data_IF_398341146163
#
_entry.id   IF_398341146163
#
_cell.length_a   1.000
_cell.length_b   1.000
_cell.length_c   1.000
_cell.angle_alpha   90.00
_cell.angle_beta   90.00
_cell.angle_gamma   90.00
#
_symmetry.space_group_name_H-M   'P 1'
#
loop_
_entity.id
_entity.type
_entity.pdbx_description
1 polymer ?
#
# COMPACT_ATOMS: atom_id res chain seq x y z
N UNK A 1 -38.00 42.38 43.98
CA UNK A 1 -39.05 42.95 43.35
C UNK A 1 -38.21 43.88 41.82
N UNK A 2 -39.16 43.43 40.78
CA UNK A 2 -39.51 43.90 39.72
C UNK A 2 -38.80 45.05 38.69
N UNK A 3 -38.70 44.80 37.40
CA UNK A 3 -39.25 45.47 36.71
C UNK A 3 -38.34 46.57 35.45
N UNK A 4 -37.86 45.63 34.31
CA UNK A 4 -37.84 46.63 32.86
C UNK A 4 -37.23 47.92 33.12
N UNK A 5 -36.18 48.35 31.94
CA UNK A 5 -36.91 49.36 30.91
C UNK A 5 -35.70 49.21 30.12
N UNK A 6 -36.36 49.25 28.65
CA UNK A 6 -35.69 50.71 27.55
C UNK A 6 -34.10 50.61 27.55
N UNK A 7 -33.11 50.96 26.20
CA UNK A 7 -33.75 51.42 24.81
C UNK A 7 -32.45 50.88 23.99
N UNK A 8 -32.92 50.59 22.70
CA UNK A 8 -32.54 50.95 21.51
C UNK A 8 -31.10 51.74 20.98
N UNK A 9 -29.65 50.98 20.65
CA UNK A 9 -28.53 52.03 20.15
C UNK A 9 -28.67 51.19 18.32
N UNK A 10 -29.29 52.08 17.30
CA UNK A 10 -28.44 51.92 16.26
C UNK A 10 -27.29 52.04 16.18
N UNK A 11 -26.59 51.74 15.66
CA UNK A 11 -24.88 51.85 14.77
C UNK A 11 -24.80 50.86 13.81
N UNK A 12 -25.46 51.29 12.26
CA UNK A 12 -24.69 50.65 11.08
C UNK A 12 -23.57 51.31 11.07
N UNK A 13 -22.00 50.29 10.79
CA UNK A 13 -20.91 50.79 10.49
C UNK A 13 -20.23 49.39 9.80
N UNK A 14 -19.68 49.48 8.77
CA UNK A 14 -18.88 48.74 7.76
C UNK A 14 -19.35 47.38 6.89
N UNK A 15 -19.76 48.11 5.31
CA UNK A 15 -19.56 47.28 4.11
C UNK A 15 -17.72 47.11 4.10
N UNK A 16 -17.43 46.09 4.37
CA UNK A 16 -16.16 45.55 3.69
C UNK A 16 -16.41 44.12 3.20
N UNK A 17 -16.49 44.33 1.85
CA UNK A 17 -16.39 43.47 0.52
C UNK A 17 -15.71 42.36 0.80
N UNK A 18 -15.61 41.45 1.68
CA UNK A 18 -14.35 39.81 1.84
C UNK A 18 -14.52 39.53 0.41
N UNK A 19 -13.48 39.76 -0.09
CA UNK A 19 -12.64 39.69 -1.59
C UNK A 19 -12.39 38.47 -1.37
N UNK A 20 -12.74 36.69 -1.38
CA UNK A 20 -12.10 35.98 -1.29
C UNK A 20 -13.12 35.04 -1.44
N UNK A 21 -13.27 34.32 -2.52
CA UNK A 21 -14.12 33.00 -2.91
C UNK A 21 -13.68 31.70 -1.59
N UNK A 22 -14.54 31.48 -0.78
CA UNK A 22 -14.17 29.97 -0.57
C UNK A 22 -14.13 29.10 -1.25
N UNK A 23 -12.75 28.26 -0.82
CA UNK A 23 -12.19 27.41 -2.02
C UNK A 23 -13.44 26.16 -0.78
N UNK A 24 -14.36 25.73 -1.35
CA UNK A 24 -14.72 24.57 -1.13
C UNK A 24 -14.70 23.15 -1.60
N UNK A 25 -13.14 22.85 -1.47
CA UNK A 25 -12.38 21.83 -2.01
C UNK A 25 -13.05 20.93 -1.48
N UNK A 26 -14.51 20.06 -1.58
CA UNK A 26 -15.03 18.60 -1.69
C UNK A 26 -14.01 18.24 -2.34
N UNK A 27 -13.40 17.27 -2.60
CA UNK A 27 -12.17 16.33 -3.31
C UNK A 27 -13.10 15.07 -3.14
N UNK A 28 -14.87 14.80 -3.28
CA UNK A 28 -15.30 13.63 -2.99
C UNK A 28 -14.76 12.76 -4.84
N UNK A 29 -14.08 12.10 -4.38
CA UNK A 29 -13.34 11.18 -5.54
C UNK A 29 -14.26 10.28 -5.19
N UNK A 30 -15.68 9.95 -6.09
CA UNK A 30 -16.54 8.96 -6.74
C UNK A 30 -15.53 8.11 -7.38
N UNK A 31 -14.91 7.23 -7.04
CA UNK A 31 -14.56 6.02 -7.75
C UNK A 31 -15.84 5.32 -8.17
N UNK A 32 -16.68 5.58 -8.96
CA UNK A 32 -17.39 4.68 -10.00
C UNK A 32 -16.75 3.60 -10.30
N UNK A 33 -17.18 1.89 -9.49
CA UNK A 33 -16.61 0.72 -9.86
C UNK A 33 -17.68 0.01 -10.14
N UNK A 34 -17.66 0.46 -12.21
CA UNK A 34 -18.15 -0.19 -12.77
C UNK A 34 -17.44 -1.06 -13.67
N UNK A 35 -17.53 -2.40 -13.61
CA UNK A 35 -16.50 -2.88 -13.61
C UNK A 35 -17.67 -4.06 -14.94
N UNK A 36 -17.70 -3.59 -16.08
CA UNK A 36 -18.57 -4.52 -17.25
C UNK A 36 -16.96 -5.34 -17.86
N UNK A 37 -17.59 -6.49 -17.50
CA UNK A 37 -16.95 -8.10 -17.96
C UNK A 37 -16.12 -7.56 -19.52
N UNK A 38 -14.90 -7.66 -19.86
CA UNK A 38 -14.33 -7.89 -20.77
C UNK A 38 -13.19 -8.09 -20.80
N UNK A 39 -12.33 -9.30 -21.36
CA UNK A 39 -10.99 -9.74 -21.23
C UNK A 39 -10.33 -8.81 -21.45
N UNK A 40 -9.62 -7.89 -20.62
CA UNK A 40 -8.48 -6.88 -20.18
C UNK A 40 -7.27 -7.42 -19.70
N UNK A 41 -6.63 -6.90 -20.11
CA UNK A 41 -5.12 -8.25 -19.49
C UNK A 41 -5.14 -6.94 -18.43
N UNK A 42 -4.73 -7.84 -17.09
CA UNK A 42 -4.76 -7.11 -15.75
C UNK A 42 -3.71 -5.94 -15.55
N UNK A 43 -4.42 -5.23 -15.65
CA UNK A 43 -3.29 -3.86 -15.37
C UNK A 43 -3.14 -3.27 -14.37
N UNK A 44 -2.30 -4.10 -13.98
CA UNK A 44 -1.62 -3.52 -12.41
C UNK A 44 -1.66 -2.14 -12.36
N UNK A 45 -2.18 -1.37 -11.08
CA UNK A 45 -1.60 0.32 -10.78
C UNK A 45 -0.01 0.13 -10.33
N UNK A 46 0.81 1.67 -10.57
CA UNK A 46 1.86 1.11 -10.16
C UNK A 46 2.34 1.72 -8.71
N UNK A 47 1.25 1.32 -7.95
CA UNK A 47 1.39 1.40 -6.48
C UNK A 47 1.11 -0.48 -6.38
N UNK A 48 0.39 -0.72 -6.86
CA UNK A 48 -0.14 -2.22 -6.98
C UNK A 48 1.18 -2.92 -7.36
N UNK A 49 1.81 -3.18 -8.22
CA UNK A 49 3.25 -3.36 -9.09
C UNK A 49 4.14 -3.17 -8.01
N UNK A 50 4.46 -1.85 -7.04
CA UNK A 50 5.28 -1.38 -6.25
C UNK A 50 4.99 -2.56 -4.77
N UNK A 51 4.01 -2.32 -4.34
CA UNK A 51 3.54 -3.44 -3.33
C UNK A 51 4.05 -4.73 -3.45
N UNK A 52 3.89 -5.30 -4.66
CA UNK A 52 4.08 -6.51 -4.94
C UNK A 52 5.50 -6.94 -4.44
N UNK A 53 6.64 -5.96 -4.90
CA UNK A 53 7.33 -6.56 -5.29
C UNK A 53 8.39 -5.86 -3.86
N UNK A 54 7.49 -5.31 -3.27
CA UNK A 54 7.94 -5.16 -1.78
C UNK A 54 7.72 -6.03 -1.19
N UNK A 55 6.26 -6.62 -1.48
CA UNK A 55 5.81 -7.75 -0.65
C UNK A 55 7.09 -8.82 -0.61
N UNK A 56 7.55 -9.45 -1.80
CA UNK A 56 8.89 -10.46 -2.44
C UNK A 56 9.62 -10.13 -1.99
N UNK A 57 10.17 -8.94 -1.72
CA UNK A 57 11.50 -8.29 -1.19
C UNK A 57 11.82 -8.56 0.11
N UNK A 58 10.19 -8.43 0.82
CA UNK A 58 10.37 -8.45 2.15
C UNK A 58 10.47 -10.21 2.44
N UNK A 59 10.62 -10.88 1.56
CA UNK A 59 10.11 -12.27 1.68
C UNK A 59 11.60 -13.10 1.56
N UNK A 60 12.33 -12.47 -0.11
CA UNK A 60 13.79 -12.66 -0.26
C UNK A 60 14.38 -12.27 0.84
N UNK A 61 14.56 -11.40 1.76
CA UNK A 61 15.19 -11.25 2.97
C UNK A 61 15.17 -11.67 4.23
N UNK A 62 13.86 -12.18 4.35
CA UNK A 62 13.21 -12.45 5.85
C UNK A 62 13.01 -14.29 5.85
N UNK A 63 12.72 -14.75 4.66
CA UNK A 63 12.32 -16.36 4.12
C UNK A 63 12.44 -16.58 3.15
N UNK A 64 14.03 -16.54 2.40
CA UNK A 64 14.44 -17.03 1.23
C UNK A 64 14.11 -18.18 0.59
N UNK A 65 13.81 -19.05 1.02
CA UNK A 65 13.60 -20.37 0.82
C UNK A 65 11.88 -20.41 0.65
N UNK A 66 10.88 -19.38 1.32
CA UNK A 66 9.61 -19.42 1.50
C UNK A 66 8.73 -19.23 -0.60
N UNK A 67 7.70 -19.96 -0.56
CA UNK A 67 7.11 -19.50 -1.71
C UNK A 67 6.77 -18.50 -1.48
N UNK A 68 6.43 -17.43 -2.80
CA UNK A 68 5.53 -16.19 -2.93
C UNK A 68 4.44 -16.11 -2.09
N UNK A 69 3.54 -17.11 -2.17
CA UNK A 69 2.02 -17.06 -1.63
C UNK A 69 2.26 -17.27 0.12
N UNK A 70 3.87 -17.00 0.45
CA UNK A 70 3.54 -17.03 1.82
C UNK A 70 3.83 -15.49 2.95
N UNK A 71 3.38 -14.86 1.79
CA UNK A 71 3.57 -13.37 2.70
C UNK A 71 2.24 -13.02 3.51
N UNK A 72 1.54 -12.87 3.24
CA UNK A 72 0.38 -12.88 3.84
C UNK A 72 0.37 -13.68 5.38
N UNK A 73 0.92 -14.62 5.26
CA UNK A 73 1.52 -15.47 6.84
C UNK A 73 2.34 -14.74 7.70
N UNK A 74 3.73 -14.01 6.62
CA UNK A 74 4.26 -13.47 7.09
C UNK A 74 3.95 -12.12 8.30
N UNK A 75 3.24 -11.46 7.37
CA UNK A 75 2.49 -10.13 7.56
C UNK A 75 1.45 -10.13 8.83
N UNK A 76 0.58 -11.20 8.67
CA UNK A 76 -0.01 -11.80 9.59
C UNK A 76 0.67 -11.56 10.89
N UNK A 77 0.27 -11.10 12.37
CA UNK A 77 0.74 -11.05 13.02
C UNK A 77 0.32 -12.24 14.22
N UNK A 78 0.35 -13.23 13.52
CA UNK A 78 -0.56 -14.75 14.18
C UNK A 78 -0.39 -15.45 15.35
N UNK A 79 1.13 -14.67 15.80
CA UNK A 79 1.80 -15.11 17.26
C UNK A 79 1.97 -16.73 16.93
N UNK A 80 1.90 -16.84 15.20
CA UNK A 80 2.65 -18.39 14.64
C UNK A 80 4.07 -18.99 15.98
N UNK A 81 4.16 -20.18 16.66
CA UNK A 81 4.31 -20.60 17.77
C UNK A 81 5.33 -20.10 17.99
N UNK A 82 5.82 -19.50 19.81
CA UNK A 82 7.24 -19.05 20.10
C UNK A 82 8.62 -20.20 19.23
N UNK A 83 7.68 -21.82 19.47
CA UNK A 83 8.98 -22.51 18.46
C UNK A 83 8.96 -22.48 17.27
N UNK A 84 8.27 -22.07 16.30
CA UNK A 84 8.55 -22.25 14.88
C UNK A 84 9.58 -20.41 14.31
N UNK A 85 9.77 -19.66 15.70
CA UNK A 85 9.87 -17.97 14.93
C UNK A 85 11.47 -18.35 14.07
N UNK A 86 12.15 -18.05 13.10
CA UNK A 86 12.99 -17.47 12.69
C UNK A 86 13.60 -16.77 13.88
N UNK A 87 14.89 -17.11 14.31
CA UNK A 87 15.80 -16.15 15.00
C UNK A 87 16.64 -15.00 14.21
N UNK A 88 15.33 -14.27 13.80
CA UNK A 88 15.98 -13.01 13.37
C UNK A 88 16.46 -12.09 14.07
N UNK A 89 17.11 -11.18 13.36
CA UNK A 89 18.27 -10.56 13.78
C UNK A 89 17.40 -9.35 13.86
N UNK A 90 17.65 -8.01 14.88
CA UNK A 90 16.86 -7.01 15.34
C UNK A 90 16.86 -5.71 13.57
N UNK A 91 17.40 -5.97 12.88
CA UNK A 91 17.59 -5.75 11.72
C UNK A 91 16.45 -5.99 10.90
N UNK A 92 16.03 -7.59 10.89
CA UNK A 92 15.15 -8.26 9.93
C UNK A 92 13.84 -7.81 10.43
N UNK A 93 13.63 -7.83 12.21
CA UNK A 93 12.76 -7.25 12.93
C UNK A 93 12.12 -5.78 12.55
N UNK A 94 12.74 -4.55 12.31
CA UNK A 94 13.03 -3.51 12.08
C UNK A 94 12.16 -3.79 10.83
N UNK A 95 12.61 -4.84 9.79
CA UNK A 95 12.27 -4.60 8.10
C UNK A 95 11.55 -4.90 8.41
N UNK A 96 10.63 -6.14 8.75
CA UNK A 96 9.27 -7.03 9.02
C UNK A 96 8.26 -6.01 9.62
N UNK A 97 8.73 -4.89 10.91
CA UNK A 97 7.29 -4.18 11.29
C UNK A 97 7.59 -3.06 10.05
N UNK A 98 8.47 -2.85 9.58
CA UNK A 98 8.02 -1.57 8.06
C UNK A 98 7.25 -1.97 7.24
N UNK A 99 7.51 -3.50 6.53
CA UNK A 99 7.01 -3.86 6.08
C UNK A 99 4.78 -4.34 5.70
N UNK A 100 4.85 -4.43 7.44
CA UNK A 100 3.47 -4.80 7.92
C UNK A 100 2.93 -3.34 8.02
N UNK A 101 3.54 -2.22 8.04
CA UNK A 101 2.98 -0.49 8.27
C UNK A 101 2.14 -0.77 6.62
N UNK A 102 3.13 -0.84 5.41
CA UNK A 102 3.23 -0.33 4.37
C UNK A 102 2.36 -1.39 3.93
N UNK A 103 2.24 -2.67 3.81
CA UNK A 103 1.96 -3.64 2.94
C UNK A 103 0.07 -4.48 3.73
N UNK A 104 0.00 -3.54 4.93
CA UNK A 104 -1.21 -3.59 5.63
C UNK A 104 -2.66 -4.20 5.11
N UNK A 105 -2.92 -3.12 3.80
CA UNK A 105 -3.65 -3.36 3.10
C UNK A 105 -3.72 -4.78 2.20
N UNK A 106 -2.92 -5.27 1.90
CA UNK A 106 -2.46 -6.46 1.04
C UNK A 106 -2.16 -7.82 2.42
N UNK A 107 -2.74 -7.77 3.66
CA UNK A 107 -2.63 -9.20 4.39
C UNK A 107 -3.36 -10.16 4.21
N UNK A 108 -4.20 -9.79 3.51
CA UNK A 108 -5.78 -11.08 2.84
C UNK A 108 -4.74 -11.98 1.82
N UNK A 109 -4.92 -13.23 2.26
CA UNK A 109 -4.19 -14.32 1.44
C UNK A 109 -5.10 -14.10 0.00
N UNK A 110 -6.33 -13.68 -0.06
CA UNK A 110 -6.91 -13.33 -1.51
C UNK A 110 -7.06 -12.71 -2.37
N UNK A 111 -6.43 -11.02 -1.91
CA UNK A 111 -5.98 -10.23 -2.26
C UNK A 111 -4.32 -10.13 -3.07
N UNK A 112 -3.86 -11.00 -1.63
CA UNK A 112 -2.14 -11.19 -2.50
C UNK A 112 -2.04 -12.53 -3.61
N UNK A 113 -3.44 -13.39 -3.72
CA UNK A 113 -2.94 -14.12 -4.84
C UNK A 113 -3.79 -13.58 -5.78
N UNK A 114 -4.40 -12.95 -5.88
CA UNK A 114 -5.13 -11.98 -7.06
C UNK A 114 -4.11 -10.90 -7.70
N UNK A 115 -3.37 -10.24 -7.10
CA UNK A 115 -2.12 -9.26 -7.11
C UNK A 115 -1.08 -10.57 -7.72
N UNK A 116 -0.76 -11.31 -7.56
CA UNK A 116 0.26 -12.13 -7.83
C UNK A 116 -0.06 -12.89 -9.17
N UNK A 117 -1.88 -13.31 -9.08
CA UNK A 117 -2.05 -13.60 -10.64
C UNK A 117 -1.67 -12.60 -12.01
N UNK A 118 -2.29 -11.81 -10.98
CA UNK A 118 -1.87 -9.89 -12.04
C UNK A 118 -0.55 -9.73 -12.80
N UNK A 119 0.23 -10.23 -11.72
CA UNK A 119 1.79 -9.96 -11.79
C UNK A 119 2.33 -10.83 -12.57
N UNK A 120 2.12 -11.97 -13.17
CA UNK A 120 2.54 -12.57 -14.05
C UNK A 120 1.94 -12.63 -15.07
N UNK A 121 0.68 -11.93 -15.42
CA UNK A 121 0.15 -11.91 -16.81
C UNK A 121 0.73 -10.82 -17.44
N UNK A 122 1.30 -9.28 -16.34
CA UNK A 122 1.95 -8.15 -16.50
C UNK A 122 3.14 -8.71 -17.62
N UNK A 123 3.89 -7.78 -18.33
CA UNK A 123 5.56 -8.09 -19.34
C UNK A 123 6.07 -8.03 -18.32
N UNK A 124 7.34 -9.35 -18.89
CA UNK A 124 8.05 -9.15 -18.26
C UNK A 124 9.40 -7.94 -17.98
N UNK A 125 8.96 -7.27 -18.94
CA UNK A 125 10.16 -6.09 -19.14
C UNK A 125 9.76 -5.23 -17.91
N UNK A 126 8.45 -5.30 -16.99
CA UNK A 126 7.91 -4.30 -15.92
C UNK A 126 8.33 -5.23 -15.42
N UNK A 127 8.98 -6.46 -13.97
CA UNK A 127 8.62 -7.33 -13.50
C UNK A 127 10.03 -7.10 -12.89
N UNK A 128 9.86 -6.26 -11.63
CA UNK A 128 11.56 -6.88 -10.90
C UNK A 128 11.74 -8.65 -10.55
N UNK A 129 10.81 -9.17 -10.22
CA UNK A 129 10.90 -10.55 -9.55
C UNK A 129 10.54 -11.47 -10.79
N UNK A 130 11.04 -12.52 -11.07
CA UNK A 130 10.74 -13.71 -11.56
C UNK A 130 9.92 -14.96 -11.06
N UNK A 131 8.78 -15.34 -11.40
CA UNK A 131 8.19 -16.47 -10.72
C UNK A 131 7.84 -17.66 -11.60
N UNK A 132 8.17 -18.73 -10.89
CA UNK A 132 7.69 -19.46 -11.46
C UNK A 132 6.16 -20.01 -11.06
N UNK A 133 5.49 -20.81 -12.60
CA UNK A 133 4.48 -20.77 -13.07
C UNK A 133 3.72 -22.02 -12.04
N UNK A 134 4.11 -22.36 -11.26
CA UNK A 134 3.64 -23.67 -9.99
C UNK A 134 3.66 -22.81 -8.83
N UNK A 135 4.16 -21.77 -8.92
CA UNK A 135 4.20 -20.42 -7.64
C UNK A 135 5.16 -21.29 -6.52
N UNK A 136 5.82 -21.95 -6.77
CA UNK A 136 6.76 -22.70 -5.85
C UNK A 136 8.22 -21.78 -5.20
N UNK A 137 8.54 -21.13 -6.42
CA UNK A 137 9.68 -19.91 -6.46
C UNK A 137 9.53 -18.99 -6.78
N UNK A 138 10.50 -17.88 -6.68
CA UNK A 138 10.18 -16.56 -6.90
C UNK A 138 12.10 -15.96 -7.25
N UNK A 139 12.40 -15.35 -7.76
CA UNK A 139 13.82 -15.07 -7.53
C UNK A 139 13.95 -13.13 -8.23
N UNK A 140 14.65 -12.54 -8.06
CA UNK A 140 14.97 -11.07 -8.35
C UNK A 140 15.44 -11.02 -10.04
N UNK A 141 15.02 -10.51 -11.04
CA UNK A 141 15.41 -10.12 -12.09
C UNK A 141 16.67 -9.82 -12.25
N UNK A 142 17.64 -9.99 -13.00
CA UNK A 142 19.41 -9.15 -12.66
C UNK A 142 19.64 -8.13 -14.36
N UNK A 143 18.21 -7.19 -14.24
CA UNK A 143 18.16 -6.89 -15.46
C UNK A 143 18.28 -4.86 -15.64
N UNK A 144 19.24 -3.95 -15.67
CA UNK A 144 19.79 -3.02 -15.70
C UNK A 144 18.66 -2.15 -14.86
N UNK A 145 17.49 -2.06 -15.56
CA UNK A 145 16.39 -1.01 -14.69
C UNK A 145 15.67 -1.19 -13.84
N UNK A 146 16.24 -2.59 -13.15
CA UNK A 146 15.40 -3.06 -11.88
C UNK A 146 16.13 -2.66 -10.94
N UNK A 147 17.59 -2.76 -10.55
CA UNK A 147 18.47 -2.39 -9.68
C UNK A 147 18.26 -1.16 -9.07
N UNK A 148 17.57 -0.45 -9.80
CA UNK A 148 17.32 0.84 -9.12
C UNK A 148 16.08 0.72 -8.35
N UNK A 149 14.56 0.11 -8.91
CA UNK A 149 13.64 0.03 -8.11
C UNK A 149 13.71 -1.19 -6.77
N UNK A 150 14.85 -1.58 -6.55
CA UNK A 150 15.48 -2.77 -5.63
C UNK A 150 16.41 -1.84 -4.22
N UNK A 151 17.05 -0.84 -4.78
CA UNK A 151 17.53 0.19 -4.05
C UNK A 151 16.17 1.13 -3.53
N UNK A 152 15.45 1.46 -4.08
CA UNK A 152 13.87 2.45 -4.07
C UNK A 152 13.38 1.40 -2.95
N UNK A 153 12.94 0.16 -2.80
CA UNK A 153 12.91 -1.30 -1.97
C UNK A 153 13.37 -1.10 -0.51
N UNK A 154 14.86 -0.81 -0.78
CA UNK A 154 15.69 -0.88 0.37
C UNK A 154 15.48 0.04 0.67
N UNK A 155 15.56 1.21 0.13
CA UNK A 155 15.52 2.73 0.99
C UNK A 155 14.13 2.79 1.78
N UNK A 156 13.31 2.53 1.31
CA UNK A 156 11.66 2.60 2.19
C UNK A 156 11.68 1.80 3.18
N UNK A 157 12.35 0.57 3.56
CA UNK A 157 12.24 -0.25 4.61
C UNK A 157 13.76 -0.59 5.52
N UNK A 158 14.88 0.34 4.83
CA UNK A 158 15.98 0.47 5.74
C UNK A 158 16.45 1.60 6.73
#
# INVERSE_FOLDING_TARGET
MNTLMNTYSNRSTGLTPSLFPALNTSSQWSASSAATRSGKRATLSAGQLFDIEMGLFLLSQLLPTAPPDALPTLLADNGTSFLDRPTWTPKQHKLLNRGRMLLSHIQQRNVWSALLDAYTTIPDRLQAYDISADRSRFGEKTVGFFRNRIITLRQMVG
#
